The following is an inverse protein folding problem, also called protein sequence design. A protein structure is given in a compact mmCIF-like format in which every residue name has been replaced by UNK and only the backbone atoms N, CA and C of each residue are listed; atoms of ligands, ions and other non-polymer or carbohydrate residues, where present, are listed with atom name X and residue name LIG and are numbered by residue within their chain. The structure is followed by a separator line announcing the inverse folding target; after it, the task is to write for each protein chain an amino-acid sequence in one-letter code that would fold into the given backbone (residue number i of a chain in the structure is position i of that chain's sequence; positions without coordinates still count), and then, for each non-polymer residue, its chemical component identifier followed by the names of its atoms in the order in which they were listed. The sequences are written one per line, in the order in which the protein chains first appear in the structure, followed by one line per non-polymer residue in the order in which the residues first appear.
data_IF_297601397396
#
_entry.id   IF_297601397396
#
_cell.length_a   1.000
_cell.length_b   1.000
_cell.length_c   1.000
_cell.angle_alpha   90.00
_cell.angle_beta   90.00
_cell.angle_gamma   90.00
#
_symmetry.space_group_name_H-M   'P 1'
#
loop_
_entity.id
_entity.type
_entity.pdbx_description
1 polymer ?
#
# COMPACT_ATOMS: atom_id res chain seq x y z
N UNK A 1 1.92 11.70 -33.00
CA UNK A 1 1.71 12.26 -31.48
C UNK A 1 2.66 11.14 -31.05
N UNK A 2 4.29 11.20 -30.07
CA UNK A 2 5.12 10.67 -29.53
C UNK A 2 4.10 10.18 -28.20
N UNK A 3 4.64 9.29 -27.78
CA UNK A 3 4.12 7.81 -27.12
C UNK A 3 5.31 7.70 -25.90
N UNK A 4 5.37 8.83 -25.51
CA UNK A 4 6.44 9.19 -24.41
C UNK A 4 6.07 8.07 -23.41
N UNK A 5 6.29 7.31 -23.18
CA UNK A 5 6.37 6.15 -22.37
C UNK A 5 7.12 6.66 -20.49
N UNK A 6 6.60 6.36 -19.61
CA UNK A 6 6.75 6.83 -18.50
C UNK A 6 8.29 6.46 -17.90
N UNK A 7 9.02 7.40 -17.32
CA UNK A 7 10.22 6.74 -16.89
C UNK A 7 10.80 5.37 -16.04
N UNK A 8 11.67 4.30 -16.43
CA UNK A 8 11.18 3.60 -15.81
C UNK A 8 11.28 3.29 -14.52
N UNK A 9 11.10 2.37 -13.79
CA UNK A 9 10.60 2.41 -12.13
C UNK A 9 9.35 2.70 -11.95
N UNK A 10 9.21 2.76 -10.57
CA UNK A 10 7.48 3.20 -9.99
C UNK A 10 6.91 4.58 -10.56
N UNK A 11 5.96 4.32 -10.91
CA UNK A 11 4.97 5.41 -11.39
C UNK A 11 3.92 5.33 -11.24
N UNK A 12 3.00 6.67 -11.45
CA UNK A 12 1.59 6.85 -11.17
C UNK A 12 0.61 6.09 -11.89
N UNK A 13 -0.25 6.11 -11.43
CA UNK A 13 -1.33 5.21 -12.53
C UNK A 13 -1.83 6.27 -13.65
N UNK A 14 -1.53 7.21 -13.45
CA UNK A 14 -1.82 8.43 -14.53
C UNK A 14 -0.50 8.35 -15.91
N UNK A 15 0.47 7.97 -15.29
CA UNK A 15 2.24 7.93 -15.88
C UNK A 15 1.97 6.67 -16.92
N UNK A 16 0.73 5.44 -16.83
CA UNK A 16 1.05 4.37 -17.52
C UNK A 16 0.43 4.87 -18.72
N UNK A 17 0.80 3.80 -19.85
CA UNK A 17 0.32 4.50 -20.93
C UNK A 17 -1.63 3.87 -21.36
N UNK A 18 -2.18 4.45 -21.79
CA UNK A 18 -3.81 4.01 -22.13
C UNK A 18 -4.34 3.02 -21.93
N UNK A 19 -3.95 2.32 -22.98
CA UNK A 19 -4.12 0.75 -22.81
C UNK A 19 -4.07 0.05 -21.69
N UNK A 20 -2.90 0.21 -20.97
CA UNK A 20 -2.37 -0.53 -19.71
C UNK A 20 -3.47 0.00 -18.54
N UNK A 21 -3.43 1.78 -18.43
CA UNK A 21 -4.73 2.67 -17.54
C UNK A 21 -5.99 1.62 -17.67
N UNK A 22 -6.67 1.84 -19.09
CA UNK A 22 -7.72 1.33 -19.44
C UNK A 22 -7.91 -0.01 -18.64
N UNK A 23 -6.95 -1.38 -19.18
CA UNK A 23 -7.13 -2.31 -18.98
C UNK A 23 -7.21 -2.69 -16.87
N UNK A 24 -6.21 -2.07 -16.79
CA UNK A 24 -6.44 -2.06 -15.19
C UNK A 24 -7.40 -1.25 -14.29
N UNK A 25 -7.85 -0.83 -15.06
CA UNK A 25 -8.81 0.11 -14.54
C UNK A 25 -10.17 -0.65 -14.66
N UNK A 26 -10.51 -1.28 -15.49
CA UNK A 26 -11.52 -2.26 -16.13
C UNK A 26 -11.97 -3.72 -15.47
N UNK A 27 -10.30 -4.32 -15.24
CA UNK A 27 -10.45 -5.52 -14.74
C UNK A 27 -10.13 -6.04 -15.56
N UNK A 28 -9.79 -5.93 -16.76
CA UNK A 28 -9.43 -6.64 -18.10
C UNK A 28 -8.03 -6.94 -18.46
N UNK A 29 -7.18 -6.61 -17.65
CA UNK A 29 -5.50 -6.71 -17.60
C UNK A 29 -5.10 -8.37 -18.30
N UNK A 30 -6.14 -9.24 -18.06
CA UNK A 30 -5.70 -10.68 -18.48
C UNK A 30 -5.84 -10.44 -20.00
N UNK A 31 -6.39 -9.66 -20.23
CA UNK A 31 -6.02 -9.66 -21.59
C UNK A 31 -5.64 -8.58 -22.92
N UNK A 32 -4.67 -8.25 -22.15
CA UNK A 32 -3.51 -7.31 -22.48
C UNK A 32 -2.44 -8.08 -23.49
N UNK A 33 -2.13 -8.00 -24.54
CA UNK A 33 -0.70 -8.96 -25.21
C UNK A 33 0.40 -9.27 -24.01
N UNK A 34 0.66 -10.25 -24.03
CA UNK A 34 1.47 -10.73 -23.44
C UNK A 34 1.06 -11.58 -22.03
N UNK A 35 2.00 -12.20 -21.11
CA UNK A 35 1.99 -12.96 -19.65
C UNK A 35 1.18 -11.75 -18.85
N UNK A 36 0.39 -12.83 -18.30
CA UNK A 36 -0.37 -11.62 -17.17
C UNK A 36 -0.11 -12.41 -16.12
N UNK A 37 1.02 -12.00 -15.16
CA UNK A 37 0.50 -12.40 -13.45
C UNK A 37 -0.35 -11.76 -12.60
N UNK A 38 -1.25 -12.19 -12.23
CA UNK A 38 -2.54 -11.71 -11.14
C UNK A 38 -1.59 -10.97 -10.05
N UNK A 39 -2.45 -10.16 -9.44
CA UNK A 39 -1.86 -9.75 -7.99
C UNK A 39 -2.50 -10.32 -6.92
N UNK A 40 -2.28 -11.21 -5.74
CA UNK A 40 -2.81 -11.40 -5.03
C UNK A 40 -2.66 -11.21 -3.54
N UNK A 41 -3.82 -11.25 -2.89
CA UNK A 41 -3.56 -10.35 -1.20
C UNK A 41 -4.62 -11.25 -0.53
N UNK A 42 -3.43 -11.70 0.62
CA UNK A 42 -3.99 -12.25 1.86
C UNK A 42 -5.13 -11.87 2.11
N UNK A 43 -6.28 -12.68 1.76
CA UNK A 43 -7.31 -11.81 3.04
C UNK A 43 -7.54 -11.61 4.50
N UNK A 44 -6.59 -12.56 5.19
CA UNK A 44 -5.99 -12.41 6.43
C UNK A 44 -5.22 -11.56 6.86
N UNK A 45 -4.48 -10.62 6.10
CA UNK A 45 -4.03 -9.17 6.24
C UNK A 45 -5.39 -8.61 6.51
N UNK A 46 -6.53 -8.04 5.79
CA UNK A 46 -7.60 -7.64 5.74
C UNK A 46 -8.15 -7.68 7.18
N UNK A 47 -8.25 -9.05 7.52
CA UNK A 47 -8.54 -9.07 9.19
C UNK A 47 -8.09 -8.67 9.96
N UNK A 48 -6.48 -8.81 9.99
CA UNK A 48 -5.56 -8.27 10.98
C UNK A 48 -6.04 -6.84 11.34
N UNK A 49 -5.86 -6.19 10.07
CA UNK A 49 -5.78 -4.71 10.07
C UNK A 49 -7.01 -3.77 10.50
N UNK A 50 -8.25 -4.72 10.40
CA UNK A 50 -9.68 -4.19 11.11
C UNK A 50 -9.72 -3.66 12.51
N UNK A 51 -8.50 -4.24 13.28
CA UNK A 51 -8.88 -3.82 14.76
C UNK A 51 -8.04 -2.84 14.85
N UNK A 52 -6.76 -2.83 14.49
CA UNK A 52 -5.88 -1.77 14.25
C UNK A 52 -6.52 -0.58 13.53
N UNK A 53 -7.43 -0.37 13.01
CA UNK A 53 -7.76 0.36 12.88
C UNK A 53 -8.53 0.88 13.44
N UNK A 54 -9.59 0.15 14.05
CA UNK A 54 -10.87 0.87 14.92
C UNK A 54 -9.94 1.13 16.11
N UNK A 55 -8.89 0.49 16.74
CA UNK A 55 -7.66 1.12 17.78
C UNK A 55 -7.55 2.33 17.35
N UNK A 56 -7.25 3.03 16.26
CA UNK A 56 -6.31 4.28 15.99
C UNK A 56 -7.99 5.29 15.67
N UNK A 57 -9.19 4.73 15.17
CA UNK A 57 -9.98 5.77 14.99
C UNK A 57 -10.89 5.90 16.70
N UNK A 58 -11.15 5.14 17.04
CA UNK A 58 -11.46 5.19 18.47
C UNK A 58 -11.70 6.28 19.38
N UNK A 59 -10.65 7.31 19.80
CA UNK A 59 -10.39 8.52 19.94
C UNK A 59 -11.04 9.68 19.60
N UNK A 60 -11.39 9.01 17.73
CA UNK A 60 -12.16 10.30 17.34
C UNK A 60 -13.59 10.02 17.37
N UNK A 61 -14.33 8.49 17.18
CA UNK A 61 -15.20 8.02 16.74
C UNK A 61 -15.69 8.38 18.69
N UNK A 62 -15.11 8.29 19.42
CA UNK A 62 -15.52 8.23 20.87
C UNK A 62 -15.28 9.98 21.43
N UNK A 63 -14.63 10.11 21.20
CA UNK A 63 -14.79 11.67 21.83
C UNK A 63 -15.27 12.79 21.39
N UNK A 64 -15.30 12.84 20.15
CA UNK A 64 -16.41 13.88 19.45
C UNK A 64 -17.87 13.55 19.79
N UNK A 65 -18.15 12.46 19.32
CA UNK A 65 -19.73 12.12 19.77
C UNK A 65 -20.11 12.33 21.15
N UNK A 66 -18.96 11.76 22.22
CA UNK A 66 -19.77 12.31 24.02
C UNK A 66 -19.61 13.74 24.08
N UNK A 67 -18.29 14.23 23.53
CA UNK A 67 -18.34 15.60 23.96
C UNK A 67 -19.45 16.29 23.39
N UNK A 68 -20.02 16.14 22.18
CA UNK A 68 -21.10 16.57 21.70
C UNK A 68 -22.29 15.94 22.33
N UNK A 69 -22.75 15.22 23.09
CA UNK A 69 -23.92 14.86 23.80
C UNK A 69 -23.52 14.79 25.25
N UNK A 70 -22.55 15.08 25.63
CA UNK A 70 -22.37 16.07 27.11
C UNK A 70 -22.76 17.44 27.02
N UNK A 71 -22.32 18.11 25.87
CA UNK A 71 -22.65 19.38 25.41
C UNK A 71 -24.40 19.51 25.55
N UNK A 72 -25.18 18.69 24.88
CA UNK A 72 -26.76 19.18 24.28
C UNK A 72 -27.41 18.19 25.75
N UNK A 73 -27.08 17.47 26.24
CA UNK A 73 -27.49 16.28 27.18
C UNK A 73 -27.50 16.88 28.98
N UNK A 74 -25.67 16.97 28.93
CA UNK A 74 -25.59 17.21 29.85
C UNK A 74 -24.88 18.64 30.11
N UNK A 75 -25.03 19.92 30.17
CA UNK A 75 -24.87 20.96 30.16
C UNK A 75 -23.91 22.05 30.81
N UNK A 76 -24.72 21.23 32.15
CA UNK A 76 -23.82 21.89 33.64
C UNK A 76 -22.79 21.29 34.00
N UNK A 77 -22.25 19.95 33.78
CA UNK A 77 -21.32 19.21 34.07
C UNK A 77 -20.15 19.59 32.73
N UNK A 78 -20.26 20.06 31.65
CA UNK A 78 -19.69 21.16 30.72
C UNK A 78 -18.82 22.27 31.33
N UNK A 79 -19.59 23.08 31.77
CA UNK A 79 -19.78 24.14 32.64
C UNK A 79 -18.70 24.11 34.21
N UNK A 80 -19.13 23.04 35.04
CA UNK A 80 -17.87 22.19 35.89
C UNK A 80 -16.61 22.05 35.29
N UNK A 81 -16.64 21.31 34.11
CA UNK A 81 -15.78 20.97 33.65
C UNK A 81 -14.37 22.24 33.24
N UNK A 82 -15.03 23.15 32.31
CA UNK A 82 -14.58 24.64 32.37
C UNK A 82 -14.51 25.57 33.33
N UNK A 83 -14.75 25.74 34.15
CA UNK A 83 -14.43 25.83 35.85
C UNK A 83 -13.24 25.18 36.63
N UNK A 84 -13.41 23.80 36.44
CA UNK A 84 -12.13 23.00 37.17
C UNK A 84 -10.74 23.59 36.15
N UNK A 85 -11.00 23.52 34.76
CA UNK A 85 -9.76 23.67 34.40
C UNK A 85 -9.15 25.78 34.74
N UNK A 86 -10.49 26.42 34.60
CA UNK A 86 -9.87 27.53 34.95
C UNK A 86 -9.51 27.95 36.65
N UNK A 87 -9.88 26.88 37.44
CA UNK A 87 -9.38 26.82 38.92
C UNK A 87 -8.14 26.15 39.15
N UNK A 88 -7.33 25.47 37.76
CA UNK A 88 -6.14 24.94 37.83
C UNK A 88 -5.09 25.57 37.06
N UNK A 89 -5.58 26.68 36.14
CA UNK A 89 -4.85 27.70 35.18
C UNK A 89 -4.64 28.58 36.01
N UNK A 90 -4.08 29.06 37.36
CA UNK A 90 -3.75 30.20 37.62
C UNK A 90 -2.82 31.19 38.13
N UNK A 91 -1.98 30.62 36.75
CA UNK A 91 -0.44 31.22 36.86
C UNK A 91 0.32 30.77 35.88
N UNK A 92 0.94 31.98 35.20
CA UNK A 92 1.50 31.41 33.60
C UNK A 92 1.68 30.20 33.54
N UNK A 93 2.97 29.68 34.19
CA UNK A 93 3.21 28.22 33.80
C UNK A 93 1.90 27.46 33.66
N UNK A 94 0.95 27.18 34.86
CA UNK A 94 0.08 26.03 34.53
C UNK A 94 -1.20 26.81 33.11
N UNK A 95 -0.91 27.80 32.94
CA UNK A 95 -1.48 27.74 31.68
C UNK A 95 -1.17 27.25 30.66
N UNK A 96 0.32 27.79 30.46
CA UNK A 96 1.37 26.99 29.54
C UNK A 96 1.21 25.22 29.57
N UNK A 97 1.20 25.08 30.63
CA UNK A 97 1.55 23.62 31.05
C UNK A 97 -0.39 22.67 30.56
N UNK A 98 -1.54 23.57 30.81
CA UNK A 98 -2.71 22.93 30.37
C UNK A 98 -2.79 23.24 29.06
N UNK A 99 -1.94 24.35 27.57
CA UNK A 99 -1.77 24.41 26.80
C UNK A 99 -1.69 23.17 26.11
N UNK A 100 -0.31 23.03 26.62
CA UNK A 100 0.43 21.98 26.30
C UNK A 100 -0.24 20.69 26.27
N UNK A 101 -0.69 20.53 27.50
CA UNK A 101 -1.49 18.96 27.20
C UNK A 101 -2.07 18.58 26.04
N UNK A 102 -3.45 20.26 26.19
CA UNK A 102 -4.07 19.70 24.71
C UNK A 102 -3.56 20.02 23.78
N UNK A 103 -2.30 20.63 23.53
CA UNK A 103 -1.87 20.80 22.22
C UNK A 103 -1.10 18.76 21.90
N UNK A 104 -0.82 18.27 22.61
CA UNK A 104 -0.33 17.11 22.56
C UNK A 104 -1.60 16.06 22.58
N UNK A 105 -2.34 16.01 23.35
CA UNK A 105 -3.72 15.38 22.74
C UNK A 105 -4.48 15.69 21.38
N UNK A 106 -4.74 17.26 21.15
CA UNK A 106 -4.88 17.47 19.90
C UNK A 106 -3.98 16.57 18.88
N UNK A 107 -2.42 16.90 18.94
CA UNK A 107 -1.79 16.26 18.01
C UNK A 107 -1.74 14.64 17.85
N UNK A 108 -1.98 14.13 19.13
CA UNK A 108 -1.95 12.43 19.03
C UNK A 108 -3.77 12.28 18.64
N UNK A 109 -4.84 13.02 17.96
CA UNK A 109 -5.76 12.52 18.01
C UNK A 109 -5.62 12.65 16.66
N UNK A 110 -5.13 13.64 16.32
CA UNK A 110 -4.59 14.10 14.65
C UNK A 110 -3.97 12.86 13.86
N UNK A 111 -2.88 12.72 14.73
CA UNK A 111 -2.00 11.42 14.15
C UNK A 111 -2.71 10.14 14.09
N UNK A 112 -3.82 9.82 15.23
CA UNK A 112 -3.93 8.55 15.38
C UNK A 112 -5.47 8.66 14.00
N UNK A 113 -6.19 9.78 13.60
CA UNK A 113 -7.23 9.65 12.97
C UNK A 113 -6.37 9.17 11.20
N UNK A 114 -5.37 10.46 11.50
CA UNK A 114 -4.52 10.09 10.09
C UNK A 114 -4.10 8.20 9.39
N UNK A 115 -3.66 7.77 11.03
CA UNK A 115 -3.27 6.17 10.88
C UNK A 115 -4.76 6.00 10.71
N UNK A 116 -5.57 5.90 11.26
CA UNK A 116 -7.21 4.76 11.06
C UNK A 116 -7.60 5.05 9.80
N UNK A 117 -7.34 6.47 9.06
CA UNK A 117 -7.87 6.43 7.71
C UNK A 117 -6.71 5.78 6.21
N UNK A 118 -5.41 5.66 6.48
CA UNK A 118 -4.94 5.10 5.98
C UNK A 118 -5.27 3.64 5.93
N UNK A 119 -5.07 3.17 6.61
CA UNK A 119 -5.34 1.33 7.17
C UNK A 119 -7.02 1.63 6.70
N UNK A 120 -7.63 2.58 6.91
CA UNK A 120 -9.17 2.35 6.29
C UNK A 120 -8.76 1.89 4.80
N UNK A 121 -7.93 3.11 4.19
CA UNK A 121 -7.88 2.93 2.34
C UNK A 121 -7.25 1.44 1.92
N UNK A 122 -6.34 1.74 2.98
CA UNK A 122 -5.67 -0.05 2.75
C UNK A 122 -6.26 -1.35 2.77
N UNK A 123 -7.29 -1.05 3.69
CA UNK A 123 -8.60 -2.24 3.87
C UNK A 123 -9.14 -2.06 2.57
N UNK A 124 -9.63 -0.75 2.07
CA UNK A 124 -11.18 -0.88 0.76
C UNK A 124 -10.23 -0.93 -0.68
N UNK A 125 -8.83 -0.90 -0.63
CA UNK A 125 -8.01 -1.28 -1.49
C UNK A 125 -7.86 -2.99 -1.91
N UNK A 126 -7.67 -3.26 -0.75
CA UNK A 126 -7.31 -5.08 -0.75
C UNK A 126 -8.58 -5.83 -0.68
N UNK A 127 -10.03 -4.95 -0.08
CA UNK A 127 -11.06 -5.53 -0.49
C UNK A 127 -11.75 -5.18 -1.72
N UNK A 128 -11.40 -4.12 -2.64
CA UNK A 128 -11.35 -4.05 -3.70
C UNK A 128 -11.00 -4.83 -4.56
N UNK A 129 -9.80 -5.62 -4.47
CA UNK A 129 -8.73 -6.67 -5.26
C UNK A 129 -9.59 -7.47 -4.93
N UNK A 130 -9.70 -8.20 -3.65
CA UNK A 130 -10.83 -9.67 -3.48
C UNK A 130 -11.75 -9.50 -4.36
N UNK A 131 -12.16 -8.77 -4.54
CA UNK A 131 -14.06 -8.83 -4.98
C UNK A 131 -13.49 -8.85 -7.01
N UNK A 132 -12.48 -8.27 -6.91
CA UNK A 132 -12.80 -8.12 -9.03
C UNK A 132 -11.96 -9.90 -8.69
N UNK A 133 -11.23 -10.17 -7.91
CA UNK A 133 -10.85 -11.62 -8.48
C UNK A 133 -12.11 -12.61 -8.52
N UNK A 134 -12.93 -12.35 -7.30
CA UNK A 134 -13.52 -13.78 -7.37
C UNK A 134 -14.62 -13.31 -8.61
N UNK A 135 -14.63 -12.26 -9.29
CA UNK A 135 -15.64 -11.92 -10.51
C UNK A 135 -14.86 -12.23 -11.12
N UNK A 136 -13.45 -12.66 -11.31
CA UNK A 136 -12.38 -12.81 -12.69
C UNK A 136 -12.15 -12.04 -13.06
N UNK A 137 -12.01 -10.90 -12.69
CA UNK A 137 -11.64 -9.46 -13.29
C UNK A 137 -10.66 -8.98 -12.36
N UNK A 138 -9.34 -9.19 -13.26
CA UNK A 138 -8.00 -8.44 -13.29
C UNK A 138 -7.44 -7.24 -12.88
N UNK A 139 -7.37 -6.20 -12.23
CA UNK A 139 -7.36 -4.98 -11.76
C UNK A 139 -5.58 -4.60 -11.54
N UNK A 140 -5.12 -5.77 -11.01
CA UNK A 140 -4.07 -5.45 -10.43
C UNK A 140 -3.04 -6.72 -10.57
N UNK A 141 -1.63 -6.51 -11.00
CA UNK A 141 -0.74 -7.60 -11.32
C UNK A 141 0.61 -6.98 -12.15
N UNK A 142 0.93 -7.78 -12.76
CA UNK A 142 2.30 -7.73 -13.33
C UNK A 142 2.09 -8.03 -15.22
N UNK A 143 2.57 -7.26 -15.90
CA UNK A 143 2.36 -7.65 -18.12
C UNK A 143 3.55 -7.86 -17.93
N UNK A 144 3.54 -8.47 -18.80
CA UNK A 144 5.07 -9.46 -19.11
C UNK A 144 5.07 -8.93 -20.85
N UNK A 145 5.20 -8.17 -21.05
CA UNK A 145 5.18 -7.43 -23.04
C UNK A 145 6.39 -8.03 -22.87
N UNK A 146 6.85 -8.42 -24.56
CA UNK A 146 7.78 -8.41 -25.46
C UNK A 146 9.03 -6.94 -24.90
N UNK A 147 8.70 -6.06 -24.98
CA UNK A 147 9.30 -5.30 -24.78
C UNK A 147 9.57 -4.45 -23.46
N UNK A 148 8.50 -4.44 -22.24
CA UNK A 148 8.63 -3.80 -20.83
C UNK A 148 7.09 -4.59 -20.18
N UNK A 149 7.92 -4.38 -18.57
CA UNK A 149 7.26 -4.97 -17.95
C UNK A 149 6.20 -3.76 -17.26
N UNK A 150 5.19 -3.89 -17.37
CA UNK A 150 4.13 -3.19 -16.75
C UNK A 150 3.24 -3.95 -15.64
N UNK A 151 2.95 -2.79 -14.61
CA UNK A 151 2.23 -3.81 -13.16
C UNK A 151 1.25 -2.33 -12.97
N UNK A 152 0.39 -2.90 -12.07
CA UNK A 152 -0.35 -2.28 -11.50
C UNK A 152 -0.17 -3.37 -9.61
N UNK A 153 0.61 -2.65 -8.72
CA UNK A 153 0.99 -3.03 -7.42
C UNK A 153 0.14 -2.53 -6.52
N UNK A 154 -0.23 -4.00 -5.51
CA UNK A 154 -1.04 -3.68 -4.32
C UNK A 154 0.11 -3.00 -3.04
N UNK A 155 0.31 -1.44 -3.64
CA UNK A 155 0.99 -0.64 -2.52
C UNK A 155 -0.07 0.17 -1.35
N UNK A 156 0.19 -0.36 -0.82
CA UNK A 156 -0.78 0.02 0.58
C UNK A 156 -0.44 1.64 1.29
N UNK A 157 1.32 1.83 1.08
CA UNK A 157 1.36 2.89 1.74
C UNK A 157 1.58 4.18 0.87
N UNK A 158 1.92 4.10 -0.60
CA UNK A 158 1.96 4.69 -1.25
C UNK A 158 0.57 5.12 -2.87
N UNK A 159 -0.29 5.79 -2.41
CA UNK A 159 -1.16 5.82 -3.18
C UNK A 159 -1.31 6.34 -4.44
N UNK A 160 0.14 7.30 -4.98
CA UNK A 160 0.39 8.09 -5.75
C UNK A 160 1.12 7.22 -7.15
N UNK A 161 1.74 6.19 -6.14
CA UNK A 161 2.92 5.46 -6.80
C UNK A 161 2.69 3.98 -6.57
N UNK A 162 1.65 3.85 -7.71
CA UNK A 162 0.98 2.12 -6.86
C UNK A 162 1.37 1.47 -8.61
N UNK A 163 1.86 1.85 -9.69
CA UNK A 163 2.48 1.32 -10.84
C UNK A 163 3.81 1.23 -11.19
N UNK A 164 3.85 0.41 -12.33
CA UNK A 164 5.66 -0.24 -12.36
C UNK A 164 4.86 0.01 -14.14
N UNK A 165 6.35 1.00 -14.50
CA UNK A 165 6.73 0.62 -16.15
C UNK A 165 8.26 0.53 -15.62
N UNK A 166 8.95 -0.77 -16.61
CA UNK A 166 10.44 -1.01 -17.00
C UNK A 166 10.31 -1.54 -18.50
N UNK A 167 10.89 -0.49 -18.98
CA UNK A 167 11.29 -0.89 -20.05
C UNK A 167 12.54 -2.55 -19.83
N UNK A 168 12.56 -3.26 -20.92
CA UNK A 168 13.19 -4.62 -20.78
C UNK A 168 14.73 -4.43 -20.81
N UNK A 169 15.00 -3.00 -21.55
CA UNK A 169 16.16 -2.71 -21.84
C UNK A 169 16.74 -1.99 -20.54
N UNK A 170 16.15 -1.81 -19.63
CA UNK A 170 16.36 -0.86 -18.25
C UNK A 170 16.88 -1.90 -17.23
N UNK A 171 16.10 -3.29 -17.30
CA UNK A 171 16.80 -4.11 -16.88
C UNK A 171 17.99 -4.42 -16.69
N UNK A 172 18.71 -4.35 -15.86
CA UNK A 172 20.33 -4.92 -15.05
C UNK A 172 20.35 -6.24 -14.85
N UNK A 173 19.22 -6.26 -14.16
CA UNK A 173 19.31 -7.29 -13.52
C UNK A 173 18.42 -8.29 -12.59
N UNK A 174 17.86 -9.56 -12.43
CA UNK A 174 16.94 -9.89 -11.79
C UNK A 174 17.36 -11.20 -10.92
N UNK A 175 17.70 -11.45 -9.70
CA UNK A 175 17.63 -11.52 -8.60
C UNK A 175 16.47 -12.07 -7.83
N UNK A 176 16.94 -13.57 -7.30
CA UNK A 176 16.29 -14.37 -5.99
C UNK A 176 17.55 -13.74 -4.42
N UNK A 177 17.27 -12.84 -4.46
CA UNK A 177 18.28 -13.05 -3.03
C UNK A 177 17.46 -13.06 -1.67
N UNK A 178 18.39 -13.89 -0.55
CA UNK A 178 18.13 -13.85 1.15
C UNK A 178 17.99 -12.53 1.57
N UNK A 179 16.88 -11.70 1.75
CA UNK A 179 16.60 -10.91 2.43
C UNK A 179 16.36 -10.44 4.08
N UNK A 180 16.56 -9.59 4.90
CA UNK A 180 15.92 -9.86 6.46
C UNK A 180 15.22 -8.83 5.99
N UNK A 181 13.88 -9.69 6.51
CA UNK A 181 12.31 -8.35 7.39
C UNK A 181 12.82 -8.35 8.45
N UNK A 182 12.20 -7.00 8.65
CA UNK A 182 11.94 -6.55 9.99
C UNK A 182 10.28 -6.86 10.11
N UNK A 183 9.76 -7.40 11.13
CA UNK A 183 8.63 -7.43 11.28
C UNK A 183 8.40 -6.85 12.99
N UNK A 184 7.04 -6.37 13.38
CA UNK A 184 7.13 -5.90 14.34
C UNK A 184 7.52 -6.69 15.95
N UNK A 185 7.65 -7.88 15.71
CA UNK A 185 8.40 -8.68 16.87
C UNK A 185 9.39 -9.94 16.56
N UNK A 186 9.49 -9.85 15.21
CA UNK A 186 10.36 -11.08 14.63
C UNK A 186 11.30 -10.32 13.56
N UNK A 187 12.81 -10.64 13.44
CA UNK A 187 14.04 -10.86 12.37
C UNK A 187 13.24 -11.96 11.43
N UNK A 188 12.90 -11.93 10.26
CA UNK A 188 13.02 -13.27 9.41
C UNK A 188 13.68 -12.73 8.06
N UNK A 189 14.42 -14.22 8.09
CA UNK A 189 14.89 -14.44 6.46
C UNK A 189 14.22 -14.88 5.40
N UNK A 190 14.09 -14.26 4.73
CA UNK A 190 12.99 -14.34 3.13
C UNK A 190 13.75 -14.05 2.20
N UNK A 191 13.49 -15.62 1.18
CA UNK A 191 14.11 -14.67 -0.19
C UNK A 191 13.07 -14.15 -0.80
N UNK A 192 13.32 -13.34 -1.77
CA UNK A 192 12.62 -11.89 -2.33
C UNK A 192 12.97 -11.96 -3.80
N UNK A 193 11.97 -11.57 -4.88
CA UNK A 193 12.70 -11.33 -6.12
C UNK A 193 12.86 -10.25 -6.63
N UNK A 194 14.09 -9.80 -6.95
CA UNK A 194 14.41 -8.28 -7.29
C UNK A 194 14.89 -8.10 -8.99
N UNK A 195 14.51 -6.84 -8.88
CA UNK A 195 14.82 -6.40 -10.22
C UNK A 195 15.53 -5.18 -10.17
N UNK A 196 17.12 -5.35 -10.28
CA UNK A 196 17.69 -4.55 -10.56
C UNK A 196 17.46 -3.45 -12.00
N UNK A 197 17.32 -2.44 -11.85
CA UNK A 197 16.66 -1.52 -12.85
C UNK A 197 17.60 0.04 -12.87
N UNK A 198 17.98 0.15 -14.36
CA UNK A 198 19.03 2.04 -14.51
C UNK A 198 17.63 3.00 -14.67
N UNK A 199 17.46 3.93 -13.73
CA UNK A 199 16.43 4.68 -13.62
C UNK A 199 16.82 5.62 -14.85
N UNK A 200 15.68 6.92 -15.15
CA UNK A 200 15.96 7.70 -15.90
C UNK A 200 17.28 8.09 -15.92
N UNK A 201 17.65 8.51 -14.77
CA UNK A 201 18.56 9.45 -14.10
C UNK A 201 20.08 8.78 -14.29
N UNK A 202 20.08 7.47 -14.52
CA UNK A 202 21.35 6.55 -14.91
C UNK A 202 21.57 5.86 -13.57
N UNK A 203 20.86 6.35 -12.60
CA UNK A 203 21.26 5.31 -11.25
C UNK A 203 20.86 3.74 -11.10
N UNK A 204 21.11 3.15 -10.33
CA UNK A 204 20.84 1.49 -10.50
C UNK A 204 20.26 1.55 -9.58
N UNK A 205 18.81 1.40 -9.67
CA UNK A 205 17.67 1.31 -8.41
C UNK A 205 17.41 -0.58 -8.47
N UNK A 206 16.98 -1.02 -6.92
CA UNK A 206 16.39 -2.06 -6.63
C UNK A 206 14.77 -2.02 -6.55
N UNK A 207 13.76 -2.92 -7.23
CA UNK A 207 12.96 -2.83 -6.91
C UNK A 207 12.64 -4.35 -6.13
N UNK A 208 12.08 -4.43 -4.71
CA UNK A 208 11.95 -6.05 -4.33
C UNK A 208 10.48 -6.26 -4.74
N UNK A 209 9.65 -7.56 -5.03
CA UNK A 209 8.49 -7.96 -5.63
C UNK A 209 8.39 -8.98 -4.24
N UNK A 210 7.44 -9.18 -4.29
CA UNK A 210 7.13 -10.50 -3.07
C UNK A 210 6.15 -11.06 -3.79
N UNK A 211 6.14 -12.44 -3.77
CA UNK A 211 5.42 -13.09 -4.47
C UNK A 211 4.22 -13.73 -3.83
N UNK A 212 3.66 -13.24 -2.43
CA UNK A 212 2.31 -13.27 -2.00
C UNK A 212 1.58 -12.61 -2.54
N UNK A 213 2.17 -11.49 -3.30
CA UNK A 213 1.50 -10.45 -4.41
C UNK A 213 1.28 -10.62 -5.33
N UNK A 214 1.73 -11.72 -5.38
CA UNK A 214 1.38 -12.62 -7.14
C UNK A 214 0.89 -13.74 -7.83
N UNK A 215 0.67 -14.67 -6.82
CA UNK A 215 0.16 -16.00 -6.79
C UNK A 215 -1.14 -16.39 -6.90
N UNK A 216 -1.56 -17.55 -7.87
CA UNK A 216 -2.99 -18.12 -7.99
C UNK A 216 -2.39 -19.53 -7.14
N UNK A 217 -3.40 -19.57 -6.27
CA UNK A 217 -4.26 -21.13 -6.03
C UNK A 217 -3.30 -22.47 -5.30
N UNK A 218 -3.77 -22.80 -4.14
CA UNK A 218 -3.37 -23.68 -3.30
C UNK A 218 -2.41 -23.00 -2.29
N UNK A 219 -3.05 -23.22 -1.08
CA UNK A 219 -2.87 -23.04 0.16
C UNK A 219 -1.77 -23.85 0.79
N UNK A 220 -0.12 -23.94 0.21
CA UNK A 220 0.59 -25.03 0.45
C UNK A 220 1.65 -24.21 1.63
N UNK A 221 2.16 -25.19 3.09
CA UNK A 221 2.87 -24.41 3.50
C UNK A 221 4.57 -24.66 3.29
N UNK A 222 4.42 -24.98 2.19
CA UNK A 222 5.84 -24.84 0.98
C UNK A 222 5.85 -23.53 -0.25
N UNK A 223 4.23 -23.44 -0.13
CA UNK A 223 4.49 -22.16 -1.13
C UNK A 223 5.17 -20.96 -0.70
N UNK A 224 6.39 -20.38 -0.16
CA UNK A 224 6.89 -19.52 0.16
C UNK A 224 7.99 -19.46 -0.75
N UNK A 225 7.61 -19.57 -2.29
CA UNK A 225 8.36 -19.44 -3.37
C UNK A 225 7.99 -18.27 -4.51
N UNK A 226 8.32 -17.40 -3.68
CA UNK A 226 8.98 -15.98 -4.40
C UNK A 226 10.10 -16.59 -5.60
N UNK A 227 10.45 -17.61 -5.95
CA UNK A 227 11.45 -18.48 -6.97
C UNK A 227 10.31 -18.48 -8.01
N UNK A 228 9.39 -19.24 -7.86
CA UNK A 228 8.42 -18.96 -9.81
C UNK A 228 8.18 -17.67 -9.99
N UNK A 229 8.12 -16.40 -9.22
CA UNK A 229 7.87 -15.28 -9.95
C UNK A 229 9.00 -15.19 -10.23
N UNK A 230 10.57 -15.23 -9.66
CA UNK A 230 11.68 -14.94 -10.51
C UNK A 230 11.98 -16.02 -11.55
N UNK A 231 11.68 -17.22 -11.56
CA UNK A 231 11.70 -17.75 -12.74
C UNK A 231 11.09 -17.20 -13.80
N UNK A 232 10.22 -16.98 -13.77
CA UNK A 232 8.74 -16.46 -14.59
C UNK A 232 9.50 -15.15 -15.26
N UNK A 233 9.88 -14.80 -14.43
CA UNK A 233 10.44 -13.15 -14.75
C UNK A 233 11.71 -13.04 -15.21
N UNK A 234 12.60 -13.84 -14.46
CA UNK A 234 13.65 -14.51 -15.05
C UNK A 234 14.13 -14.82 -16.76
N UNK A 235 13.25 -15.38 -17.05
CA UNK A 235 12.81 -16.48 -18.26
C UNK A 235 12.60 -15.52 -19.17
N UNK A 236 11.35 -14.45 -19.02
CA UNK A 236 10.75 -13.70 -19.48
C UNK A 236 11.68 -12.52 -20.06
N UNK A 237 12.96 -12.39 -18.96
CA UNK A 237 13.90 -11.18 -18.97
C UNK A 237 14.91 -11.58 -19.85
N UNK A 238 15.26 -12.95 -20.21
CA UNK A 238 16.19 -13.50 -21.06
C UNK A 238 15.94 -14.00 -22.18
N UNK A 239 14.37 -14.19 -22.62
CA UNK A 239 13.47 -14.75 -23.78
C UNK A 239 14.20 -13.82 -24.88
N UNK A 240 13.89 -14.31 -26.21
CA UNK A 240 13.87 -13.06 -27.38
C UNK A 240 12.68 -12.41 -27.13
N UNK A 241 12.73 -11.11 -27.45
CA UNK A 241 11.70 -9.67 -28.05
C UNK A 241 10.64 -10.69 -29.09
N UNK A 242 11.18 -11.61 -29.53
CA UNK A 242 10.14 -12.08 -30.66
C UNK A 242 9.33 -13.32 -30.52
N UNK A 243 9.70 -13.68 -29.42
CA UNK A 243 9.16 -14.90 -28.86
C UNK A 243 7.74 -14.97 -27.95
N UNK A 244 7.33 -13.80 -27.68
CA UNK A 244 5.72 -13.55 -27.31
C UNK A 244 4.65 -12.56 -27.77
#
# INVERSE_FOLDING_TARGET
MGNTFPPPGICSFAALPDPYRTAFRMGSAQHLPGQFLPAHTDWFLQIVFLPFMLLYASPTLILGPWLITQAVNEPGSYLQFLSKIRAVAQTPLQVALTGLLFLVLAGSIAYSTWQAWDLALSFCRTWKISRLRKNREYGYGLVLLSHALAGRLVNNLDWCHNCLWLPRAAIAHIAWQEMREEGAKHIRRVYRTRICYVSATGEKCWLTLQGNVVRADIYSPTAMSDRDLYDTLHHWWQSSPTEH
#
